data_IF_677469238026
#
_entry.id   IF_677469238026
#
_cell.length_a   1.000
_cell.length_b   1.000
_cell.length_c   1.000
_cell.angle_alpha   90.00
_cell.angle_beta   90.00
_cell.angle_gamma   90.00
#
_symmetry.space_group_name_H-M   'P 1'
#
loop_
_entity.id
_entity.type
_entity.pdbx_description
1 polymer ?
#
# COMPACT_ATOMS: atom_id res chain seq x y z
N UNK A 1 -0.53 59.35 -57.70
CA UNK A 1 -1.83 59.32 -58.02
C UNK A 1 -2.85 59.11 -56.63
N UNK A 2 -3.64 59.90 -56.29
CA UNK A 2 -4.56 59.91 -55.07
C UNK A 2 -4.95 59.12 -55.39
N UNK A 3 -5.51 58.21 -53.73
CA UNK A 3 -7.34 58.02 -53.49
C UNK A 3 -7.22 57.09 -52.23
N UNK A 4 -7.63 58.11 -51.33
CA UNK A 4 -8.91 57.54 -50.40
C UNK A 4 -9.75 56.25 -49.97
N UNK A 5 -9.51 56.00 -48.96
CA UNK A 5 -10.41 55.17 -47.79
C UNK A 5 -11.62 55.37 -48.20
N UNK A 6 -12.20 53.94 -48.15
CA UNK A 6 -13.59 53.55 -47.78
C UNK A 6 -13.54 52.83 -46.87
N UNK A 7 -14.64 52.93 -46.03
CA UNK A 7 -15.10 52.07 -45.00
C UNK A 7 -15.88 51.33 -45.03
N UNK A 8 -16.31 49.98 -44.97
CA UNK A 8 -17.37 48.89 -45.36
C UNK A 8 -17.57 48.03 -43.85
N UNK A 9 -18.45 48.60 -42.79
CA UNK A 9 -18.94 48.18 -41.40
C UNK A 9 -19.26 46.05 -41.99
N UNK A 10 -18.87 45.10 -41.15
CA UNK A 10 -19.68 44.10 -40.93
C UNK A 10 -19.74 43.38 -39.62
N UNK A 11 -21.36 43.82 -39.01
CA UNK A 11 -21.36 43.34 -37.89
C UNK A 11 -21.72 41.63 -37.74
N UNK A 12 -21.16 41.10 -37.25
CA UNK A 12 -21.47 39.68 -35.90
C UNK A 12 -21.84 39.75 -34.66
N UNK A 13 -22.71 39.91 -34.58
CA UNK A 13 -23.58 39.26 -33.24
C UNK A 13 -23.42 38.10 -33.05
N UNK A 14 -22.25 38.18 -31.75
CA UNK A 14 -21.77 36.80 -30.65
C UNK A 14 -22.69 36.31 -30.27
N UNK A 15 -24.03 35.29 -30.22
CA UNK A 15 -24.85 34.47 -29.68
C UNK A 15 -24.03 34.22 -28.66
N UNK A 16 -23.77 34.35 -26.99
CA UNK A 16 -22.94 34.14 -26.12
C UNK A 16 -24.41 33.07 -25.56
N UNK A 17 -23.90 31.44 -26.14
CA UNK A 17 -24.93 30.88 -25.46
C UNK A 17 -23.88 30.05 -24.39
N UNK A 18 -24.11 31.01 -22.73
CA UNK A 18 -24.28 30.08 -21.42
C UNK A 18 -25.06 29.42 -21.16
N UNK A 19 -24.24 28.05 -21.41
CA UNK A 19 -24.58 26.61 -20.14
C UNK A 19 -24.38 27.08 -18.63
N UNK A 20 -25.42 27.24 -18.32
CA UNK A 20 -25.23 27.36 -16.99
C UNK A 20 -25.24 26.18 -16.48
N UNK A 21 -24.34 25.26 -16.26
CA UNK A 21 -23.93 24.28 -15.43
C UNK A 21 -24.78 24.59 -14.02
N UNK A 22 -25.76 23.98 -13.57
CA UNK A 22 -26.70 23.98 -12.39
C UNK A 22 -25.21 23.35 -11.47
N UNK A 23 -24.91 23.75 -10.64
CA UNK A 23 -24.05 23.31 -9.46
C UNK A 23 -24.87 23.10 -8.38
N UNK A 24 -25.38 21.89 -8.47
CA UNK A 24 -26.49 21.57 -7.38
C UNK A 24 -25.34 21.43 -5.87
N UNK A 25 -25.96 22.37 -5.19
CA UNK A 25 -25.33 22.51 -3.63
C UNK A 25 -25.64 21.20 -3.14
N UNK A 26 -24.89 20.53 -2.99
CA UNK A 26 -24.69 18.72 -2.26
C UNK A 26 -24.26 19.45 -0.86
N UNK A 27 -25.59 19.78 -0.11
CA UNK A 27 -25.03 19.60 1.62
C UNK A 27 -23.83 18.62 1.99
N UNK A 28 -23.00 19.28 2.91
CA UNK A 28 -21.40 18.98 3.23
C UNK A 28 -22.16 17.40 4.39
N UNK A 29 -23.32 17.39 4.74
CA UNK A 29 -23.47 16.45 5.77
C UNK A 29 -24.03 15.15 4.27
N UNK A 30 -24.55 15.30 3.19
CA UNK A 30 -24.41 14.72 2.34
C UNK A 30 -22.99 14.19 1.65
N UNK A 31 -22.59 14.71 1.83
CA UNK A 31 -20.98 14.57 0.81
C UNK A 31 -20.50 13.73 2.39
N UNK A 32 -20.52 13.82 3.44
CA UNK A 32 -19.60 12.73 4.17
C UNK A 32 -20.42 11.28 4.29
N UNK A 33 -21.32 11.35 4.33
CA UNK A 33 -22.26 9.89 4.05
C UNK A 33 -21.83 9.45 2.98
N UNK A 34 -21.66 9.49 1.68
CA UNK A 34 -21.22 9.31 0.69
C UNK A 34 -19.75 8.97 0.36
N UNK A 35 -18.98 9.71 1.24
CA UNK A 35 -17.38 9.41 1.75
C UNK A 35 -17.36 8.29 2.52
N UNK A 36 -17.96 8.18 3.55
CA UNK A 36 -18.07 6.87 4.38
C UNK A 36 -18.74 5.80 3.89
N UNK A 37 -19.78 5.32 2.94
CA UNK A 37 -19.97 4.38 2.38
C UNK A 37 -18.72 4.21 1.15
N UNK A 38 -18.46 5.14 0.80
CA UNK A 38 -17.12 4.77 -0.39
C UNK A 38 -16.26 4.01 -0.14
N UNK A 39 -15.90 4.53 1.51
CA UNK A 39 -14.24 3.64 2.12
C UNK A 39 -15.04 2.56 2.68
N UNK A 40 -16.22 1.95 3.20
CA UNK A 40 -16.41 1.04 3.84
C UNK A 40 -16.64 -0.12 2.82
N UNK A 41 -17.03 0.25 1.50
CA UNK A 41 -16.90 -0.31 0.19
C UNK A 41 -15.72 -0.70 0.15
N UNK A 42 -14.98 -0.22 -0.16
CA UNK A 42 -13.65 -0.66 -0.52
C UNK A 42 -12.31 -1.16 0.33
N UNK A 43 -12.77 -0.64 1.55
CA UNK A 43 -12.09 -1.28 2.84
C UNK A 43 -12.66 -1.68 3.63
N UNK A 44 -13.75 -3.26 3.56
CA UNK A 44 -14.35 -3.53 4.42
C UNK A 44 -13.80 -4.04 5.21
N UNK A 45 -14.68 -4.19 6.12
CA UNK A 45 -14.14 -4.22 7.48
C UNK A 45 -14.06 -6.42 7.68
N UNK A 46 -13.12 -6.98 8.79
CA UNK A 46 -13.25 -8.04 8.83
C UNK A 46 -14.04 -8.83 8.47
N UNK A 47 -15.68 -9.10 9.07
CA UNK A 47 -16.57 -9.71 8.25
C UNK A 47 -16.76 -9.78 7.54
N UNK A 48 -16.96 -8.20 6.82
CA UNK A 48 -17.43 -8.49 5.38
C UNK A 48 -15.81 -9.21 4.02
N UNK A 49 -14.79 -8.76 4.70
CA UNK A 49 -13.66 -8.84 3.92
C UNK A 49 -13.76 -10.81 4.34
N UNK A 50 -13.92 -11.20 5.02
CA UNK A 50 -13.74 -12.82 4.92
C UNK A 50 -14.93 -13.40 4.38
N UNK A 51 -16.60 -12.70 4.57
CA UNK A 51 -17.52 -13.04 3.34
C UNK A 51 -16.68 -12.89 2.20
N UNK A 52 -16.41 -12.32 1.38
CA UNK A 52 -15.28 -12.11 0.30
C UNK A 52 -14.33 -13.11 0.04
N UNK A 53 -13.64 -13.76 0.92
CA UNK A 53 -12.90 -14.53 0.53
C UNK A 53 -13.39 -15.57 0.86
N UNK A 54 -14.22 -15.96 1.57
CA UNK A 54 -15.26 -17.28 1.08
C UNK A 54 -16.06 -17.60 -0.01
N UNK A 55 -16.73 -16.35 -0.62
CA UNK A 55 -17.34 -16.50 -2.04
C UNK A 55 -16.07 -16.41 -2.87
N UNK A 56 -14.51 -16.12 -2.89
CA UNK A 56 -13.87 -16.50 -3.60
C UNK A 56 -13.34 -18.08 -3.73
N UNK A 57 -13.12 -18.05 -2.55
CA UNK A 57 -12.85 -19.51 -2.48
C UNK A 57 -13.89 -20.97 -2.63
N UNK A 58 -15.36 -20.38 -2.59
CA UNK A 58 -16.19 -21.10 -2.90
C UNK A 58 -16.43 -21.40 -4.29
N UNK A 59 -16.33 -20.02 -5.24
CA UNK A 59 -16.68 -20.19 -6.47
C UNK A 59 -15.36 -20.60 -6.98
N UNK A 60 -14.06 -20.36 -7.27
CA UNK A 60 -13.60 -21.22 -7.70
C UNK A 60 -12.38 -22.38 -7.11
N UNK A 61 -13.01 -23.32 -6.15
CA UNK A 61 -12.55 -24.45 -5.51
C UNK A 61 -11.95 -25.39 -6.29
N UNK A 62 -12.42 -25.45 -7.66
CA UNK A 62 -11.55 -26.73 -8.27
C UNK A 62 -10.03 -26.25 -9.18
N UNK A 63 -10.50 -24.83 -9.47
CA UNK A 63 -9.34 -24.05 -9.81
C UNK A 63 -8.01 -23.12 -9.16
N UNK A 64 -8.66 -23.03 -7.81
CA UNK A 64 -7.93 -22.71 -7.20
C UNK A 64 -6.12 -23.66 -6.93
N UNK A 65 -5.10 -23.44 -6.67
CA UNK A 65 -4.12 -24.56 -6.16
C UNK A 65 -4.60 -24.71 -4.82
N UNK A 66 -3.44 -25.22 -4.62
CA UNK A 66 -3.59 -25.96 -2.34
C UNK A 66 -2.71 -24.45 -2.02
N UNK A 67 -1.81 -24.10 -2.63
CA UNK A 67 -0.63 -22.87 -2.32
C UNK A 67 -2.22 -21.93 -1.67
N UNK A 68 -2.68 -20.99 -3.18
CA UNK A 68 -3.36 -20.38 -2.85
C UNK A 68 -4.89 -20.53 -2.03
N UNK A 69 -5.09 -21.78 -1.54
CA UNK A 69 -6.61 -22.17 -0.89
C UNK A 69 -5.93 -21.53 0.76
N UNK A 70 -4.51 -22.40 0.66
CA UNK A 70 -4.48 -21.80 2.34
C UNK A 70 -3.62 -20.89 2.27
N UNK A 71 -3.39 -20.05 1.46
CA UNK A 71 -3.11 -18.35 1.37
C UNK A 71 -4.76 -17.23 1.42
N UNK A 72 -5.65 -18.32 1.25
CA UNK A 72 -6.40 -17.66 1.00
C UNK A 72 -7.58 -17.59 2.52
N UNK A 73 -7.09 -18.92 3.35
CA UNK A 73 -7.56 -19.37 4.03
C UNK A 73 -6.91 -18.73 5.42
N UNK A 74 -5.89 -18.80 5.60
CA UNK A 74 -4.65 -17.55 6.19
C UNK A 74 -5.34 -16.01 6.15
N UNK A 75 -5.98 -15.44 4.90
CA UNK A 75 -6.38 -14.19 5.18
C UNK A 75 -7.14 -13.79 5.43
N UNK A 76 -8.19 -14.78 5.87
CA UNK A 76 -9.64 -15.12 6.46
C UNK A 76 -8.68 -14.40 8.18
N UNK A 77 -8.11 -15.01 8.74
CA UNK A 77 -7.39 -15.21 10.22
C UNK A 77 -6.75 -13.77 10.14
N UNK A 78 -7.75 -12.69 10.51
CA UNK A 78 -6.63 -11.85 11.14
C UNK A 78 -6.55 -11.91 12.72
N UNK A 79 -4.78 -12.84 12.59
CA UNK A 79 -4.49 -12.74 14.07
C UNK A 79 -3.46 -11.42 13.59
N UNK A 80 -3.46 -10.14 14.10
CA UNK A 80 -2.77 -9.27 14.16
C UNK A 80 -1.29 -9.86 14.53
N UNK A 81 -0.33 -10.26 14.11
CA UNK A 81 0.26 -11.51 14.37
C UNK A 81 1.09 -10.51 15.30
N UNK A 82 2.24 -11.21 16.13
CA UNK A 82 2.67 -10.66 16.96
C UNK A 82 4.23 -9.38 16.26
N UNK A 83 4.50 -9.69 15.07
CA UNK A 83 5.41 -9.10 14.30
C UNK A 83 5.16 -9.45 12.98
N UNK A 84 5.69 -8.22 12.05
CA UNK A 84 4.87 -7.72 11.33
C UNK A 84 4.98 -8.93 10.34
N UNK A 85 6.74 -9.61 9.71
CA UNK A 85 7.06 -10.78 9.34
C UNK A 85 5.86 -12.10 9.43
N UNK A 86 5.46 -12.27 10.25
CA UNK A 86 4.17 -13.28 10.82
C UNK A 86 2.99 -12.74 10.03
N UNK A 87 2.59 -11.78 9.61
CA UNK A 87 1.49 -11.02 8.61
C UNK A 87 1.35 -12.21 7.43
N UNK A 88 0.11 -12.52 7.12
CA UNK A 88 -0.09 -13.44 5.51
C UNK A 88 0.19 -12.10 4.40
N UNK A 89 0.01 -11.03 4.80
CA UNK A 89 0.70 -10.19 3.51
C UNK A 89 1.83 -9.43 4.28
N UNK A 90 2.76 -8.75 3.64
CA UNK A 90 3.38 -7.54 4.43
C UNK A 90 4.28 -7.00 3.22
N UNK A 91 4.17 -5.87 3.07
CA UNK A 91 4.77 -4.72 2.09
C UNK A 91 6.20 -4.64 2.29
N UNK A 92 7.14 -4.68 1.07
CA UNK A 92 8.13 -4.78 0.74
C UNK A 92 8.78 -3.56 -0.10
N UNK A 93 9.41 -2.53 0.74
CA UNK A 93 9.73 -1.48 0.17
C UNK A 93 11.77 -1.42 -0.47
N UNK A 94 12.14 -0.85 -1.69
CA UNK A 94 13.04 -0.53 -1.83
C UNK A 94 13.44 1.02 -1.76
N UNK A 95 13.58 1.50 -0.82
CA UNK A 95 13.59 3.15 -0.47
C UNK A 95 15.07 3.75 -1.17
N UNK A 96 15.92 3.05 -1.37
CA UNK A 96 17.04 3.56 -1.77
C UNK A 96 18.06 2.01 -2.56
N UNK A 97 19.12 2.11 -3.13
CA UNK A 97 19.88 0.96 -3.77
C UNK A 97 20.33 0.03 -2.59
N UNK A 98 20.24 0.25 -1.48
CA UNK A 98 21.04 -0.22 -0.13
C UNK A 98 19.85 -0.82 0.44
N UNK A 99 18.89 0.15 0.60
CA UNK A 99 17.63 -0.39 2.16
C UNK A 99 16.33 -0.87 1.02
N UNK A 100 16.29 -2.26 1.54
CA UNK A 100 15.56 -2.82 1.36
C UNK A 100 14.63 -3.81 2.32
N UNK A 101 13.33 -3.74 2.29
CA UNK A 101 13.58 -4.60 3.82
C UNK A 101 12.02 -4.37 3.53
N UNK A 102 11.36 -5.29 4.69
CA UNK A 102 9.88 -5.35 4.93
C UNK A 102 9.72 -4.03 6.27
N UNK A 103 8.35 -3.16 5.82
CA UNK A 103 8.55 -1.87 6.63
C UNK A 103 7.39 -2.37 7.57
N UNK A 104 7.43 -2.12 9.30
CA UNK A 104 6.03 -2.10 9.66
C UNK A 104 6.44 -0.31 10.54
N UNK A 105 5.10 -0.27 10.95
CA UNK A 105 5.25 0.89 11.54
C UNK A 105 4.86 1.04 12.86
N UNK A 106 5.15 2.11 14.13
CA UNK A 106 4.59 2.04 15.30
C UNK A 106 3.52 2.62 15.22
N UNK A 107 2.69 1.96 16.12
CA UNK A 107 1.04 1.71 16.75
C UNK A 107 1.08 2.34 18.28
N UNK A 108 0.09 3.45 18.55
CA UNK A 108 0.12 4.15 19.73
C UNK A 108 -1.33 3.50 19.99
N UNK A 109 -1.49 3.50 21.68
CA UNK A 109 -2.94 3.79 22.38
C UNK A 109 -2.76 5.09 23.34
N UNK A 110 -3.88 5.85 23.06
CA UNK A 110 -4.12 7.04 23.62
C UNK A 110 -4.57 7.01 25.59
N UNK A 111 -4.02 6.60 26.30
CA UNK A 111 -3.97 6.25 28.31
C UNK A 111 -3.66 7.78 28.58
N UNK A 112 -4.81 8.01 29.71
CA UNK A 112 -4.28 9.01 30.68
C UNK A 112 -3.69 10.37 29.92
N UNK A 113 -4.00 10.83 28.64
CA UNK A 113 -2.84 11.71 28.07
C UNK A 113 -1.80 11.89 27.57
N UNK A 114 -1.41 10.23 27.45
CA UNK A 114 -0.15 9.82 27.28
C UNK A 114 -0.31 8.88 25.93
N UNK A 115 0.44 9.06 25.15
CA UNK A 115 0.77 8.01 23.79
C UNK A 115 1.69 6.93 24.43
N UNK A 116 1.12 5.56 24.39
CA UNK A 116 1.80 4.34 25.15
C UNK A 116 2.08 3.49 23.41
N UNK A 117 3.11 3.19 23.23
CA UNK A 117 3.95 2.31 22.44
C UNK A 117 2.99 1.28 22.45
N UNK A 118 2.53 0.99 21.24
CA UNK A 118 1.65 -1.13 21.12
C UNK A 118 2.51 -1.86 20.11
N UNK A 119 3.08 -1.35 19.32
CA UNK A 119 3.77 -2.12 18.45
C UNK A 119 5.23 -3.13 18.88
N UNK A 120 4.73 -4.43 18.33
CA UNK A 120 5.51 -5.24 19.09
C UNK A 120 7.27 -4.90 18.94
N UNK A 121 7.36 -4.78 17.21
CA UNK A 121 8.39 -3.85 16.69
C UNK A 121 9.29 -3.41 18.36
N UNK A 122 8.38 -2.36 18.34
CA UNK A 122 9.35 -1.25 19.44
C UNK A 122 9.52 -1.50 20.41
N UNK A 123 8.29 -2.42 21.29
CA UNK A 123 8.57 -3.14 22.68
C UNK A 123 9.71 -4.11 22.13
N UNK A 124 10.36 -4.82 21.14
CA UNK A 124 11.37 -5.76 21.05
C UNK A 124 12.75 -4.39 20.95
N UNK A 125 12.67 -3.85 20.43
CA UNK A 125 13.60 -2.77 20.21
C UNK A 125 13.92 -2.07 22.09
N UNK A 126 12.97 -1.90 22.06
CA UNK A 126 13.38 -0.88 23.35
C UNK A 126 13.66 -1.18 25.01
N UNK A 127 13.76 -3.09 24.53
CA UNK A 127 14.56 -3.54 25.58
C UNK A 127 15.94 -3.70 25.64
N UNK A 128 16.74 -3.46 23.97
CA UNK A 128 17.88 -3.31 23.54
C UNK A 128 18.39 -1.66 23.62
N UNK A 129 17.66 -1.21 23.34
CA UNK A 129 17.72 0.58 23.22
C UNK A 129 17.93 0.91 24.33
N UNK A 130 19.36 1.06 24.63
CA UNK A 130 19.69 1.99 26.34
C UNK A 130 19.18 3.53 26.27
N UNK A 131 18.24 4.42 26.73
CA UNK A 131 18.04 5.73 26.36
C UNK A 131 19.49 6.36 26.44
N UNK A 132 20.78 5.89 26.73
CA UNK A 132 22.13 6.50 26.95
C UNK A 132 22.10 6.62 25.19
N UNK A 133 22.08 5.89 24.62
CA UNK A 133 22.63 5.36 22.66
C UNK A 133 21.96 6.39 21.75
N UNK A 134 20.66 7.08 22.45
CA UNK A 134 19.97 7.92 21.55
C UNK A 134 20.38 9.58 21.05
N UNK A 135 21.83 9.06 20.65
CA UNK A 135 22.73 10.23 19.91
C UNK A 135 21.84 10.68 18.91
N UNK A 136 22.38 12.07 18.84
CA UNK A 136 21.87 12.66 17.51
C UNK A 136 22.39 12.15 15.87
N UNK A 137 23.35 11.26 16.38
CA UNK A 137 23.69 10.92 15.17
C UNK A 137 22.70 9.97 14.05
N UNK A 138 22.22 9.26 14.92
CA UNK A 138 21.48 8.24 14.17
C UNK A 138 19.99 8.67 13.54
N UNK A 139 19.97 9.80 13.76
CA UNK A 139 18.18 10.60 13.00
C UNK A 139 18.37 10.65 11.64
N UNK A 140 17.48 10.26 10.81
CA UNK A 140 18.01 10.13 9.50
C UNK A 140 18.32 9.16 8.61
N UNK A 141 18.37 7.97 9.77
CA UNK A 141 19.36 6.50 9.06
C UNK A 141 18.66 5.82 10.03
N UNK A 142 18.78 4.31 9.18
CA UNK A 142 17.85 3.23 9.99
C UNK A 142 19.55 2.51 10.83
N UNK A 143 19.25 2.32 12.18
CA UNK A 143 20.20 1.61 13.55
C UNK A 143 19.48 -0.03 13.64
N UNK A 144 20.25 -0.83 12.99
CA UNK A 144 19.90 -2.28 13.14
C UNK A 144 20.13 -2.59 14.25
N UNK A 145 19.60 -3.65 15.07
CA UNK A 145 19.86 -4.71 16.30
C UNK A 145 20.17 -6.06 16.25
N UNK A 146 20.71 -6.56 15.30
CA UNK A 146 20.73 -7.51 15.71
C UNK A 146 20.74 -8.57 16.68
N UNK A 147 20.57 -8.29 17.65
CA UNK A 147 20.55 -9.18 18.77
C UNK A 147 19.38 -9.41 19.24
N UNK A 148 18.31 -8.39 18.53
CA UNK A 148 16.96 -8.55 19.06
C UNK A 148 16.30 -9.73 18.19
N UNK A 149 16.51 -9.98 16.62
CA UNK A 149 16.01 -11.21 16.30
C UNK A 149 16.97 -12.57 16.82
N UNK A 150 18.22 -12.27 16.96
CA UNK A 150 18.84 -13.56 17.63
C UNK A 150 18.50 -13.49 19.10
N UNK A 151 18.06 -12.89 20.22
CA UNK A 151 17.17 -13.22 20.76
C UNK A 151 15.87 -14.21 20.73
N UNK A 152 15.03 -13.10 20.04
CA UNK A 152 13.72 -14.49 19.63
C UNK A 152 13.90 -14.95 18.81
N UNK A 153 15.02 -15.83 18.34
CA UNK A 153 14.89 -16.99 17.64
C UNK A 153 16.30 -17.11 17.54
N UNK A 154 16.50 -17.56 19.71
CA UNK A 154 18.08 -18.34 19.52
C UNK A 154 18.24 -19.54 19.74
N UNK A 155 16.95 -20.61 19.98
CA UNK A 155 16.97 -21.95 19.54
C UNK A 155 16.19 -21.98 18.59
N UNK A 156 15.72 -21.53 17.37
CA UNK A 156 15.49 -21.71 16.25
C UNK A 156 16.06 -21.00 14.97
N UNK A 157 15.58 -21.65 14.04
CA UNK A 157 16.34 -20.67 12.45
C UNK A 157 15.22 -19.44 12.43
N UNK A 158 16.09 -18.17 11.88
CA UNK A 158 15.25 -16.99 11.70
C UNK A 158 14.22 -17.67 10.47
N UNK A 159 13.09 -16.52 10.36
CA UNK A 159 12.12 -17.15 9.50
C UNK A 159 12.76 -16.77 8.04
N UNK A 160 12.42 -17.80 7.64
CA UNK A 160 12.20 -17.92 5.87
C UNK A 160 10.83 -17.32 5.23
N UNK A 161 10.86 -16.05 4.26
CA UNK A 161 10.03 -15.47 3.68
C UNK A 161 9.63 -15.75 2.08
N UNK A 162 8.84 -15.63 1.81
CA UNK A 162 8.72 -15.71 0.19
C UNK A 162 8.46 -14.32 -0.12
N UNK A 163 8.73 -14.19 -0.78
CA UNK A 163 8.83 -12.76 -1.74
C UNK A 163 8.31 -12.38 -3.27
N UNK A 164 7.59 -11.24 -3.41
CA UNK A 164 7.63 -11.62 -4.86
C UNK A 164 7.61 -9.88 -5.68
N UNK A 165 7.73 -10.12 -6.81
CA UNK A 165 8.16 -9.41 -7.69
C UNK A 165 7.55 -9.20 -8.60
N UNK A 166 7.60 -8.03 -9.40
CA UNK A 166 6.66 -7.89 -11.03
C UNK A 166 6.98 -8.98 -11.91
N UNK A 167 8.01 -9.68 -11.54
CA UNK A 167 8.25 -10.90 -12.95
C UNK A 167 8.62 -12.36 -12.25
N UNK A 168 8.83 -12.54 -10.91
CA UNK A 168 9.17 -14.17 -10.26
C UNK A 168 8.65 -13.75 -8.54
N UNK A 169 8.23 -14.88 -8.16
CA UNK A 169 9.00 -15.28 -6.95
C UNK A 169 10.08 -16.02 -6.41
N UNK A 170 10.53 -15.56 -5.57
CA UNK A 170 11.60 -16.15 -4.30
C UNK A 170 11.63 -16.61 -3.08
N UNK A 171 12.68 -17.15 -2.41
CA UNK A 171 12.80 -17.04 -0.96
C UNK A 171 13.58 -16.61 -0.49
N UNK A 172 13.71 -15.76 0.63
CA UNK A 172 15.18 -15.14 1.36
C UNK A 172 14.50 -15.42 3.10
N UNK A 173 15.74 -15.21 3.57
CA UNK A 173 15.73 -15.45 4.90
C UNK A 173 15.97 -13.78 5.68
N UNK A 174 14.73 -13.87 7.02
CA UNK A 174 14.95 -12.66 8.02
C UNK A 174 16.45 -12.18 8.38
N UNK A 175 16.99 -11.24 8.53
CA UNK A 175 18.64 -11.14 8.88
C UNK A 175 18.41 -10.07 9.91
N UNK A 176 18.14 -8.64 9.96
CA UNK A 176 18.01 -8.51 11.18
C UNK A 176 16.54 -6.87 11.53
N UNK A 177 16.51 -6.75 12.91
CA UNK A 177 15.12 -5.21 12.46
C UNK A 177 16.02 -4.50 13.20
N UNK A 178 15.80 -3.24 12.32
CA UNK A 178 16.10 -2.01 12.36
C UNK A 178 14.96 -0.98 12.79
N UNK A 179 15.75 0.27 13.47
CA UNK A 179 14.67 1.50 13.75
C UNK A 179 15.14 2.62 12.66
N UNK A 180 14.08 3.35 12.18
CA UNK A 180 14.33 4.52 11.71
C UNK A 180 13.68 5.40 12.33
N UNK A 181 14.17 6.74 12.43
CA UNK A 181 13.40 7.74 13.44
C UNK A 181 13.91 8.94 12.32
N UNK A 182 13.39 9.82 12.20
CA UNK A 182 13.73 11.33 11.15
C UNK A 182 12.16 12.33 12.09
N UNK A 183 12.26 13.69 11.72
CA UNK A 183 11.83 14.72 11.75
C UNK A 183 9.74 13.81 12.00
N UNK A 184 9.43 13.98 10.84
CA UNK A 184 8.03 13.66 10.41
C UNK A 184 8.24 11.58 10.44
N UNK A 185 8.88 11.26 10.44
CA UNK A 185 8.96 9.41 9.54
C UNK A 185 9.69 8.56 10.74
N UNK A 186 8.90 7.76 11.51
CA UNK A 186 9.09 6.60 12.52
C UNK A 186 8.70 5.58 11.70
N UNK A 187 9.62 4.31 11.35
CA UNK A 187 9.45 3.04 10.85
C UNK A 187 10.43 1.57 11.57
N UNK A 188 10.36 0.59 11.58
CA UNK A 188 10.86 -0.58 11.73
C UNK A 188 11.39 -1.02 10.38
N UNK A 189 12.09 -1.60 10.07
CA UNK A 189 12.84 -2.27 8.84
C UNK A 189 13.35 -3.97 9.05
N UNK A 190 12.28 -4.86 9.07
CA UNK A 190 13.52 -6.21 8.58
C UNK A 190 14.27 -6.21 7.36
N UNK A 191 14.92 -6.54 7.72
CA UNK A 191 16.59 -6.76 6.74
C UNK A 191 15.90 -8.08 6.28
N UNK A 192 16.24 -8.55 5.23
CA UNK A 192 16.19 -9.90 4.69
C UNK A 192 17.56 -10.27 3.58
N UNK A 193 18.25 -11.49 3.30
CA UNK A 193 19.12 -11.70 2.69
C UNK A 193 18.88 -11.50 0.91
N UNK A 194 19.76 -10.40 0.27
CA UNK A 194 19.30 -9.73 -1.15
C UNK A 194 20.24 -10.63 -2.12
N UNK A 195 21.36 -11.50 -1.49
CA UNK A 195 22.24 -12.32 -2.67
C UNK A 195 21.84 -12.76 -3.84
N UNK A 196 20.42 -13.40 -3.79
CA UNK A 196 20.03 -13.48 -4.91
C UNK A 196 18.72 -12.26 -5.70
N UNK A 197 19.08 -11.24 -5.35
CA UNK A 197 17.96 -10.22 -5.87
C UNK A 197 18.61 -9.40 -6.40
N UNK A 198 17.96 -9.16 -7.60
CA UNK A 198 19.11 -8.25 -8.59
C UNK A 198 18.39 -7.07 -8.59
N UNK A 199 19.26 -6.18 -8.58
CA UNK A 199 18.74 -4.75 -8.72
C UNK A 199 17.83 -4.05 -9.32
N UNK A 200 17.36 -5.03 -10.41
CA UNK A 200 16.59 -4.76 -11.44
C UNK A 200 14.78 -5.47 -11.05
N UNK A 201 15.18 -6.16 -9.63
CA UNK A 201 14.44 -7.15 -9.35
C UNK A 201 13.41 -5.89 -8.61
N UNK A 202 12.00 -5.34 -8.96
CA UNK A 202 11.32 -4.36 -8.41
C UNK A 202 10.26 -5.72 -7.00
N UNK A 203 11.09 -5.67 -6.02
CA UNK A 203 10.60 -6.74 -5.31
C UNK A 203 8.81 -5.49 -4.29
N UNK A 204 7.85 -6.37 -4.26
CA UNK A 204 6.64 -5.61 -3.96
C UNK A 204 5.81 -6.01 -2.46
N UNK A 205 6.01 -7.54 -1.76
CA UNK A 205 5.58 -7.60 -1.12
C UNK A 205 6.21 -9.34 -0.32
N UNK A 206 5.88 -9.45 0.87
CA UNK A 206 6.89 -11.02 0.93
C UNK A 206 4.97 -11.64 1.83
N UNK A 207 5.47 -12.44 2.04
CA UNK A 207 4.28 -13.91 2.78
C UNK A 207 5.16 -15.05 3.35
N UNK A 208 4.86 -15.41 4.30
CA UNK A 208 5.20 -17.07 4.98
C UNK A 208 4.63 -18.06 4.49
N UNK A 209 3.12 -17.71 3.30
CA UNK A 209 3.07 -18.54 2.49
C UNK A 209 3.66 -18.88 1.44
N UNK A 210 3.73 -20.16 0.70
CA UNK A 210 3.65 -19.97 -1.08
C UNK A 210 2.45 -19.34 -1.99
N UNK A 211 2.47 -18.70 -2.70
CA UNK A 211 1.20 -17.93 -3.47
C UNK A 211 1.78 -17.86 -4.99
N UNK A 212 0.65 -18.34 -5.58
CA UNK A 212 0.74 -19.16 -7.01
C UNK A 212 -0.03 -17.67 -7.81
N UNK A 213 1.22 -16.99 -8.16
CA UNK A 213 0.82 -15.82 -9.29
C UNK A 213 0.82 -16.21 -10.38
N UNK A 214 -0.28 -15.78 -11.47
CA UNK A 214 0.10 -15.22 -12.52
C UNK A 214 0.54 -14.10 -13.34
N UNK A 215 2.08 -13.89 -13.38
CA UNK A 215 2.12 -12.35 -13.94
C UNK A 215 2.15 -11.88 -15.26
N UNK A 216 1.11 -10.68 -14.67
CA UNK A 216 0.37 -10.32 -15.91
C UNK A 216 0.45 -8.55 -15.51
N UNK A 217 0.34 -7.76 -16.29
CA UNK A 217 -0.12 -6.43 -16.36
C UNK A 217 -1.55 -6.19 -17.01
N UNK A 218 -2.53 -5.97 -16.27
CA UNK A 218 -4.16 -5.82 -16.71
C UNK A 218 -4.59 -4.36 -17.02
N UNK A 219 -4.49 -4.34 -18.37
CA UNK A 219 -4.64 -2.80 -19.03
C UNK A 219 -5.94 -2.46 -18.53
N UNK A 220 -7.19 -3.69 -18.50
CA UNK A 220 -7.99 -2.64 -18.08
C UNK A 220 -8.57 -2.91 -16.44
N UNK A 221 -7.56 -3.46 -15.98
CA UNK A 221 -7.93 -2.97 -14.42
C UNK A 221 -6.81 -2.04 -14.37
N UNK A 222 -5.55 -1.48 -14.53
CA UNK A 222 -4.89 -0.07 -14.47
C UNK A 222 -6.07 0.64 -15.19
N UNK A 223 -6.61 0.67 -16.20
CA UNK A 223 -7.22 2.09 -16.19
C UNK A 223 -8.70 2.05 -15.54
N UNK A 224 -9.60 1.15 -14.64
CA UNK A 224 -10.38 1.29 -14.17
C UNK A 224 -9.88 2.03 -12.37
N UNK A 225 -8.63 1.16 -11.95
CA UNK A 225 -8.03 1.86 -11.04
C UNK A 225 -7.54 3.94 -11.03
N UNK A 226 -7.08 3.77 -12.71
CA UNK A 226 -6.68 5.24 -13.00
C UNK A 226 -8.24 6.10 -13.05
N UNK A 227 -9.18 5.87 -13.28
CA UNK A 227 -10.19 6.31 -13.58
C UNK A 227 -11.02 6.47 -12.23
N UNK A 228 -10.59 5.49 -11.55
CA UNK A 228 -11.32 5.56 -9.96
C UNK A 228 -11.30 7.32 -8.87
N UNK A 229 -11.92 7.90 -9.35
CA UNK A 229 -11.97 9.27 -9.26
C UNK A 229 -12.68 10.09 -7.94
N UNK A 230 -11.98 9.81 -6.74
CA UNK A 230 -12.85 9.88 -5.34
C UNK A 230 -12.26 11.29 -4.48
N UNK A 231 -11.45 11.82 -5.27
CA UNK A 231 -10.75 13.28 -5.06
C UNK A 231 -11.19 14.15 -4.17
N UNK A 232 -12.59 14.06 -3.99
CA UNK A 232 -13.52 14.71 -2.98
C UNK A 232 -13.78 13.99 -1.11
N UNK A 233 -13.31 12.74 -1.29
CA UNK A 233 -13.21 11.64 0.14
C UNK A 233 -12.40 11.67 0.46
N UNK A 234 -11.12 12.00 -0.67
CA UNK A 234 -8.97 11.85 -0.14
C UNK A 234 -8.92 13.33 1.03
N UNK A 235 -9.08 13.30 2.24
CA UNK A 235 -7.99 13.87 2.90
C UNK A 235 -6.19 14.03 3.36
N UNK A 236 -5.91 13.12 2.49
CA UNK A 236 -4.71 13.00 2.69
C UNK A 236 -4.03 12.59 1.28
N UNK A 237 -2.80 12.98 0.99
CA UNK A 237 -1.90 12.49 -0.73
C UNK A 237 -1.96 11.33 -0.71
N UNK A 238 -2.05 10.55 -1.68
CA UNK A 238 -2.12 9.07 -1.82
C UNK A 238 -1.85 8.47 -3.17
N UNK A 239 -1.63 7.78 -3.50
CA UNK A 239 -1.16 7.04 -4.84
C UNK A 239 -2.20 5.98 -4.96
N UNK A 240 -3.28 6.11 -5.21
CA UNK A 240 -4.40 4.67 -5.53
C UNK A 240 -4.19 5.08 -7.29
N UNK A 241 -4.80 6.49 -7.75
CA UNK A 241 -4.81 6.43 -9.36
C UNK A 241 -3.68 6.09 -9.82
N UNK A 242 -2.66 6.03 -9.34
CA UNK A 242 -1.09 5.24 -9.74
C UNK A 242 -0.95 4.40 -9.67
N UNK A 243 -2.06 3.04 -9.05
CA UNK A 243 -1.96 1.87 -8.73
C UNK A 243 -1.96 0.99 -10.43
N UNK A 244 -1.06 -0.15 -10.80
CA UNK A 244 -0.90 -0.52 -11.46
C UNK A 244 -0.83 -2.32 -10.96
N UNK A 245 -1.97 -2.83 -11.92
CA UNK A 245 -1.68 -4.21 -11.64
C UNK A 245 -0.34 -5.32 -12.09
N UNK A 246 0.45 -6.06 -11.72
CA UNK A 246 1.51 -6.43 -11.78
C UNK A 246 1.48 -8.59 -11.82
N UNK A 247 0.49 -8.59 -11.07
CA UNK A 247 0.42 -10.26 -11.07
C UNK A 247 -1.42 -10.63 -11.09
N UNK A 248 -2.08 -11.44 -10.95
CA UNK A 248 -3.54 -11.84 -10.47
C UNK A 248 -3.40 -13.19 -9.69
N UNK A 249 -4.23 -13.77 -8.97
CA UNK A 249 -3.85 -15.05 -7.91
C UNK A 249 -4.38 -16.30 -9.27
N UNK A 250 -3.50 -17.08 -9.42
CA UNK A 250 -3.73 -18.33 -10.25
C UNK A 250 -5.16 -18.58 -9.21
N UNK A 251 -5.99 -19.12 -10.63
CA UNK A 251 -7.39 -19.95 -10.06
C UNK A 251 -8.65 -18.86 -9.83
N UNK A 252 -8.07 -17.20 -9.87
CA UNK A 252 -9.45 -16.48 -9.89
C UNK A 252 -8.88 -16.09 -11.41
N UNK A 253 -10.25 -14.87 -11.38
CA UNK A 253 -10.57 -13.98 -12.42
C UNK A 253 -10.18 -12.48 -12.29
N UNK A 254 -10.86 -12.37 -11.05
CA UNK A 254 -10.60 -11.06 -10.17
C UNK A 254 -9.91 -10.51 -9.64
N UNK A 255 -9.12 -11.46 -8.80
CA UNK A 255 -8.34 -10.95 -7.77
C UNK A 255 -6.86 -10.40 -8.09
N UNK A 256 -6.60 -9.28 -8.10
CA UNK A 256 -5.42 -8.73 -8.94
C UNK A 256 -4.18 -8.37 -7.53
N UNK A 257 -3.09 -8.27 -7.47
CA UNK A 257 -2.21 -7.53 -6.39
C UNK A 257 -1.81 -6.86 -7.46
N UNK A 258 -1.78 -5.55 -7.07
CA UNK A 258 -1.40 -3.97 -7.41
C UNK A 258 -0.43 -3.29 -6.82
N UNK A 259 0.31 -2.27 -7.12
CA UNK A 259 0.94 -1.54 -6.72
C UNK A 259 1.17 -0.30 -7.16
N UNK A 260 1.16 0.99 -6.49
CA UNK A 260 1.89 2.65 -6.56
C UNK A 260 3.80 2.19 -6.17
N UNK A 261 4.50 2.55 -7.25
CA UNK A 261 5.77 3.20 -7.03
C UNK A 261 5.83 4.58 -7.13
N UNK A 262 6.93 5.78 -6.38
CA UNK A 262 6.37 6.79 -6.98
C UNK A 262 8.08 7.22 -6.37
N UNK A 263 9.38 6.33 -6.81
CA UNK A 263 10.46 6.79 -6.87
C UNK A 263 10.77 5.93 -8.30
N UNK A 264 12.20 6.85 -8.85
CA UNK A 264 12.84 7.85 -8.85
C UNK A 264 12.43 9.05 -8.77
N UNK A 265 11.44 9.59 -9.38
CA UNK A 265 10.94 10.51 -9.68
C UNK A 265 9.89 10.97 -8.50
N UNK A 266 10.28 11.32 -7.18
CA UNK A 266 9.35 11.74 -6.79
C UNK A 266 8.88 13.25 -6.54
N UNK A 267 8.24 13.75 -7.61
CA UNK A 267 7.97 14.96 -7.75
C UNK A 267 6.99 16.03 -6.90
N UNK A 268 5.77 14.40 -6.00
CA UNK A 268 4.42 14.76 -5.57
C UNK A 268 4.49 14.34 -4.25
N UNK A 269 3.82 14.39 -3.25
CA UNK A 269 3.56 13.90 -1.75
C UNK A 269 2.78 12.04 -1.97
N UNK A 270 3.10 11.46 -3.18
CA UNK A 270 3.51 10.73 -3.95
C UNK A 270 3.78 9.34 -2.78
N UNK A 271 2.62 8.60 -2.17
CA UNK A 271 2.87 7.38 -1.27
C UNK A 271 3.01 5.91 -1.72
N UNK A 272 4.11 5.05 -1.66
CA UNK A 272 4.10 4.14 -2.52
C UNK A 272 3.22 2.89 -1.99
N UNK A 273 2.26 2.03 -2.51
CA UNK A 273 1.34 1.44 -1.74
C UNK A 273 1.88 -0.29 -2.80
N UNK A 274 0.91 -1.16 -1.51
CA UNK A 274 0.76 -2.23 -2.06
C UNK A 274 -0.21 -3.01 -2.45
N UNK A 275 -0.84 -3.49 -2.65
CA UNK A 275 -2.04 -4.16 -2.59
C UNK A 275 -3.08 -5.65 -3.11
N UNK A 276 -3.99 -6.46 -2.52
CA UNK A 276 -4.99 -7.35 -2.94
C UNK A 276 -6.01 -6.82 -3.85
N UNK A 277 -6.76 -6.57 -4.69
CA UNK A 277 -7.77 -5.85 -4.57
C UNK A 277 -8.72 -7.14 -5.39
N UNK A 278 -9.68 -7.19 -5.09
CA UNK A 278 -11.14 -8.28 -5.49
C UNK A 278 -11.67 -6.78 -6.81
N UNK A 279 -12.25 -7.36 -7.89
CA UNK A 279 -12.78 -6.73 -8.96
C UNK A 279 -14.03 -7.12 -8.97
N UNK A 280 -15.14 -6.66 -8.51
CA UNK A 280 -16.66 -7.37 -8.27
C UNK A 280 -17.41 -7.03 -10.19
N UNK A 281 -18.25 -7.73 -10.27
CA UNK A 281 -19.08 -7.78 -11.55
C UNK A 281 -19.33 -6.60 -12.10
N UNK A 282 -19.70 -5.53 -11.15
CA UNK A 282 -19.95 -4.09 -11.30
C UNK A 282 -18.95 -3.42 -11.26
N UNK A 283 -17.84 -4.03 -11.79
CA UNK A 283 -16.98 -3.15 -11.98
C UNK A 283 -15.88 -2.00 -10.26
N UNK A 284 -16.50 -2.71 -9.19
CA UNK A 284 -16.21 -2.17 -8.42
C UNK A 284 -15.10 -3.09 -7.46
N UNK A 285 -14.18 -2.14 -6.44
CA UNK A 285 -12.98 -2.38 -6.52
C UNK A 285 -13.05 -2.71 -4.83
N UNK A 286 -12.76 -3.80 -4.35
CA UNK A 286 -12.51 -4.06 -3.37
C UNK A 286 -10.98 -4.52 -3.00
N UNK A 287 -10.23 -3.38 -1.71
CA UNK A 287 -9.06 -3.88 -1.05
C UNK A 287 -8.84 -5.35 -0.14
N UNK A 288 -8.84 -6.42 -0.24
CA UNK A 288 -8.60 -7.24 0.59
C UNK A 288 -7.48 -7.10 1.54
N UNK A 289 -6.36 -6.64 0.84
CA UNK A 289 -5.45 -6.17 1.82
C UNK A 289 -4.54 -4.85 0.79
N UNK A 290 -4.01 -4.12 1.83
CA UNK A 290 -3.74 -2.46 1.59
C UNK A 290 -2.90 -2.49 2.35
N UNK A 291 -1.11 -1.50 2.45
CA UNK A 291 -0.42 -1.06 2.84
C UNK A 291 0.30 0.01 2.18
N UNK A 292 0.37 1.00 2.52
CA UNK A 292 0.77 2.20 1.90
C UNK A 292 1.88 3.16 2.81
N UNK A 293 2.57 3.80 2.13
CA UNK A 293 3.97 4.09 3.14
C UNK A 293 4.12 5.87 3.07
N UNK A 294 3.33 6.41 3.95
CA UNK A 294 3.24 8.18 4.03
C UNK A 294 5.23 8.41 4.41
N UNK A 295 5.90 8.63 3.65
CA UNK A 295 7.21 8.75 3.47
C UNK A 295 7.51 10.49 3.97
N UNK A 296 6.57 11.20 3.54
CA UNK A 296 6.97 12.37 4.27
C UNK A 296 6.18 12.62 5.44
N UNK A 297 5.57 11.60 5.80
CA UNK A 297 5.24 11.74 7.39
C UNK A 297 4.31 12.66 8.12
N UNK A 298 4.68 13.94 7.75
CA UNK A 298 3.71 15.27 7.81
C UNK A 298 2.46 15.93 6.76
N UNK A 299 2.23 14.76 5.96
CA UNK A 299 1.24 15.57 5.07
C UNK A 299 -0.19 14.75 5.31
N UNK A 300 -0.01 14.33 6.63
CA UNK A 300 -1.76 14.15 7.33
C UNK A 300 -1.46 14.51 8.38
N UNK A 301 -0.97 15.26 9.18
CA UNK A 301 -0.78 16.18 10.44
C UNK A 301 -2.26 16.98 10.24
#
# INVERSE_FOLDING_TARGET
MKIKLYILFNLFIIISCKSQEKTQNISEKDRIEDCEKVWTNRFPNDTLRVEFINKIISENKEKLTNNNLDFLTSLKLLNQSDLVINNVLFPIFRLSNSEIGVLAFPTYKLEENSLIPTSNEMLLIEKYDTVANSSIEHYGKIRFFPQVLNSVYAEKEKPTINYFTTKKTGKTKIMDLGKYVDECLEYFEYSFDTTNISISDKILFGSPFQIDLIYENNSKIDLLLKNDNFKDCIDCPNSMQLQKSFARLKGTDNLYFVYADTFPINNELDTPSRALILIKENNDIVYLWYDEIDLFGCSCL
#
